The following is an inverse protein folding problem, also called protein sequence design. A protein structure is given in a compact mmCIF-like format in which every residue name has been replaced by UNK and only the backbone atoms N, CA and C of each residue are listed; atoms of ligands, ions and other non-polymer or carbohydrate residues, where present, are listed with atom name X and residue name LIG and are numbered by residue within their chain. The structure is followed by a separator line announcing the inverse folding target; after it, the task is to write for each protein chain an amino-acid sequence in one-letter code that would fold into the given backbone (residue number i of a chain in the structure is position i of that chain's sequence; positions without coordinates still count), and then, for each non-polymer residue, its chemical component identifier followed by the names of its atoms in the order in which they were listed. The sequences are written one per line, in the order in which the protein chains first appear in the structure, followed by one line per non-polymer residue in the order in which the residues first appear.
data_IF_453281573105
#
_entry.id   IF_453281573105
#
_cell.length_a   1.000
_cell.length_b   1.000
_cell.length_c   1.000
_cell.angle_alpha   90.00
_cell.angle_beta   90.00
_cell.angle_gamma   90.00
#
_symmetry.space_group_name_H-M   'P 1'
#
loop_
_entity.id
_entity.type
_entity.pdbx_description
1 polymer ?
#
# COMPACT_ATOMS: atom_id res chain seq x y z
N UNK A 1 -12.11 5.17 -4.25
CA UNK A 1 -12.14 6.88 -3.39
C UNK A 1 -13.58 7.39 -3.58
N UNK A 2 -13.84 7.51 -4.74
CA UNK A 2 -15.00 8.41 -4.63
C UNK A 2 -16.17 7.73 -3.49
N UNK A 3 -16.80 6.59 -3.88
CA UNK A 3 -17.44 5.99 -3.12
C UNK A 3 -17.35 5.94 -1.42
N UNK A 4 -15.76 6.07 -0.93
CA UNK A 4 -15.70 6.07 0.16
C UNK A 4 -15.86 7.17 0.81
N UNK A 5 -15.60 8.25 0.09
CA UNK A 5 -16.09 9.44 0.08
C UNK A 5 -16.96 9.90 0.35
N UNK A 6 -18.09 9.79 -0.98
CA UNK A 6 -19.25 9.99 -0.41
C UNK A 6 -19.82 9.10 0.75
N UNK A 7 -19.28 8.25 1.22
CA UNK A 7 -20.19 7.22 2.38
C UNK A 7 -19.37 7.90 3.61
N UNK A 8 -18.38 8.75 3.56
CA UNK A 8 -18.43 9.69 4.71
C UNK A 8 -17.43 8.75 5.42
N UNK A 9 -16.27 8.04 5.22
CA UNK A 9 -15.08 7.43 5.42
C UNK A 9 -13.86 8.38 5.90
N UNK A 10 -13.72 8.56 6.65
CA UNK A 10 -12.24 9.21 6.87
C UNK A 10 -11.06 9.26 6.67
N UNK A 11 -10.64 7.55 6.44
CA UNK A 11 -9.10 7.06 5.96
C UNK A 11 -9.61 5.77 5.08
N UNK A 12 -8.75 5.75 4.84
CA UNK A 12 -8.52 4.55 3.62
C UNK A 12 -7.12 3.85 3.86
N UNK A 13 -6.91 2.60 3.89
CA UNK A 13 -5.89 1.58 4.24
C UNK A 13 -5.39 0.80 3.39
N UNK A 14 -5.10 0.85 2.24
CA UNK A 14 -5.08 0.50 0.56
C UNK A 14 -4.19 1.06 -0.54
N UNK A 15 -4.01 1.90 -0.67
CA UNK A 15 -2.80 2.54 -0.93
C UNK A 15 -1.35 2.43 -0.72
N UNK A 16 -0.50 2.73 -1.61
CA UNK A 16 0.68 2.29 -1.97
C UNK A 16 1.87 3.59 -1.83
N UNK A 17 1.81 4.80 -2.07
CA UNK A 17 2.44 5.95 -3.05
C UNK A 17 3.74 6.74 -1.81
N UNK A 18 2.88 6.31 -0.47
CA UNK A 18 3.82 6.81 0.64
C UNK A 18 4.29 5.39 1.37
N UNK A 19 5.09 5.30 2.04
CA UNK A 19 5.53 4.33 2.80
C UNK A 19 5.53 4.34 4.45
N UNK A 20 5.68 5.37 5.16
CA UNK A 20 5.30 6.08 6.72
C UNK A 20 4.84 6.74 6.86
N UNK A 21 4.33 7.67 6.00
CA UNK A 21 3.26 9.32 6.18
C UNK A 21 2.10 9.02 5.92
N UNK A 22 1.26 9.26 6.44
CA UNK A 22 -0.03 9.24 5.95
C UNK A 22 -0.54 10.43 4.53
N UNK A 23 -1.37 10.60 3.95
CA UNK A 23 -1.17 11.73 2.76
C UNK A 23 -2.64 11.56 2.22
N UNK A 24 -2.90 12.50 1.58
CA UNK A 24 -4.22 12.47 0.79
C UNK A 24 -4.32 12.39 -0.91
N UNK A 25 -4.82 11.38 -1.23
CA UNK A 25 -4.42 10.51 -2.66
C UNK A 25 -4.93 11.48 -3.53
N UNK A 26 -4.06 11.85 -4.76
CA UNK A 26 -4.68 12.96 -5.74
C UNK A 26 -5.73 11.70 -6.95
N UNK A 27 -6.18 12.82 -7.77
CA UNK A 27 -6.95 12.03 -8.75
C UNK A 27 -5.95 12.45 -9.73
N UNK A 28 -6.09 11.49 -11.08
CA UNK A 28 -5.11 12.21 -12.27
C UNK A 28 -5.83 11.95 -13.59
N UNK A 29 -5.54 12.65 -14.37
CA UNK A 29 -5.65 12.19 -15.82
C UNK A 29 -4.51 11.91 -16.20
N UNK A 30 -4.94 10.46 -17.06
CA UNK A 30 -3.36 9.54 -17.36
C UNK A 30 -3.56 10.19 -18.81
N UNK A 31 -2.20 10.24 -19.42
CA UNK A 31 -1.66 10.67 -20.79
C UNK A 31 -1.26 9.49 -21.36
N UNK A 32 -0.90 9.67 -22.37
CA UNK A 32 -0.54 8.56 -23.30
C UNK A 32 1.01 9.41 -23.53
N UNK A 33 1.25 9.73 -24.01
CA UNK A 33 2.54 10.45 -24.86
C UNK A 33 3.38 11.66 -23.71
N UNK A 34 2.36 12.15 -22.73
CA UNK A 34 2.60 13.01 -21.87
C UNK A 34 2.84 13.23 -20.16
N UNK A 35 3.26 13.75 -19.14
CA UNK A 35 2.94 12.93 -17.73
C UNK A 35 1.44 13.60 -17.63
N UNK A 36 1.46 12.72 -16.34
CA UNK A 36 0.10 12.98 -16.05
C UNK A 36 -0.70 13.89 -15.39
N UNK A 37 -1.60 14.59 -15.19
CA UNK A 37 -2.31 15.69 -15.00
C UNK A 37 -2.63 15.38 -13.76
N UNK A 38 -2.33 16.43 -12.87
CA UNK A 38 -2.76 15.90 -11.37
C UNK A 38 -4.00 16.82 -11.07
N UNK A 39 -5.23 16.06 -10.40
CA UNK A 39 -6.56 16.53 -9.92
C UNK A 39 -6.52 17.00 -8.27
N UNK A 40 -7.57 17.15 -7.86
CA UNK A 40 -7.79 17.50 -6.66
C UNK A 40 -7.19 16.05 -5.94
N UNK A 41 -6.80 16.43 -4.58
CA UNK A 41 -6.45 15.29 -3.58
C UNK A 41 -8.32 14.97 -2.79
N UNK A 42 -8.03 13.76 -2.30
CA UNK A 42 -8.69 13.01 -2.03
C UNK A 42 -9.20 13.99 -0.38
N UNK A 43 -10.63 13.78 0.23
CA UNK A 43 -10.81 14.29 1.54
C UNK A 43 -10.70 13.32 2.45
N UNK A 44 -10.09 11.87 1.99
CA UNK A 44 -10.17 10.39 2.72
C UNK A 44 -8.73 10.44 2.91
N UNK A 45 -8.07 10.45 4.30
CA UNK A 45 -6.52 10.34 4.49
C UNK A 45 -6.42 8.58 4.50
N UNK A 46 -5.26 8.91 3.93
CA UNK A 46 -4.95 7.25 3.12
C UNK A 46 -3.41 7.28 4.40
N UNK A 47 -3.88 5.92 4.89
CA UNK A 47 -2.63 5.36 6.01
C UNK A 47 -1.98 3.98 5.17
N UNK A 48 -0.94 4.12 4.34
CA UNK A 48 -0.38 3.65 4.23
C UNK A 48 0.47 2.44 4.08
N UNK A 49 -0.67 1.46 3.16
CA UNK A 49 -0.13 -0.09 3.33
C UNK A 49 1.16 -0.73 2.26
N UNK A 50 1.62 -1.39 2.88
CA UNK A 50 3.06 -2.31 2.31
C UNK A 50 3.06 -3.56 2.01
N UNK A 51 3.23 -4.32 1.07
CA UNK A 51 3.52 -5.66 0.75
C UNK A 51 4.90 -5.99 1.71
N UNK A 52 5.47 -5.02 2.05
CA UNK A 52 6.44 -5.71 2.68
C UNK A 52 6.26 -5.49 4.32
N UNK A 53 4.97 -5.19 4.50
CA UNK A 53 4.35 -4.80 5.92
C UNK A 53 3.10 -5.85 5.46
N UNK A 54 3.06 -7.02 5.42
CA UNK A 54 2.28 -7.89 5.28
C UNK A 54 2.37 -9.15 5.28
N UNK A 55 1.90 -9.73 6.23
CA UNK A 55 2.01 -11.74 6.60
C UNK A 55 1.56 -12.19 5.60
N UNK A 56 0.53 -11.88 4.33
CA UNK A 56 0.13 -13.04 3.96
C UNK A 56 0.89 -13.49 2.72
N UNK A 57 1.63 -12.23 1.94
CA UNK A 57 2.49 -12.55 0.53
C UNK A 57 3.42 -13.25 1.02
N UNK A 58 4.48 -13.25 1.86
CA UNK A 58 5.49 -13.88 2.58
C UNK A 58 5.13 -15.41 3.61
N UNK A 59 4.23 -15.34 3.61
CA UNK A 59 3.90 -16.78 4.72
C UNK A 59 2.63 -17.55 4.45
N UNK A 60 2.12 -17.33 3.66
CA UNK A 60 0.68 -17.62 3.17
C UNK A 60 1.22 -18.87 1.62
N UNK A 61 0.51 -20.03 2.11
CA UNK A 61 1.22 -21.04 1.07
C UNK A 61 -0.33 -20.85 0.02
N UNK A 62 -0.05 -20.55 -0.89
CA UNK A 62 -1.20 -20.75 -1.99
C UNK A 62 -1.38 -21.47 -3.17
N UNK A 63 -0.66 -22.18 -3.49
CA UNK A 63 -0.34 -23.29 -4.28
C UNK A 63 0.14 -23.26 -5.58
N UNK A 64 0.14 -21.27 -6.18
CA UNK A 64 0.72 -21.28 -7.59
C UNK A 64 2.26 -20.33 -7.23
N UNK A 65 2.47 -19.94 -6.02
CA UNK A 65 3.69 -19.21 -5.40
C UNK A 65 3.65 -19.80 -4.14
N UNK A 66 5.23 -19.98 -3.84
CA UNK A 66 5.48 -20.55 -2.59
C UNK A 66 6.16 -19.71 -2.23
N UNK A 67 5.83 -19.28 -1.15
CA UNK A 67 6.23 -18.48 0.03
C UNK A 67 5.35 -18.87 1.43
N UNK A 68 6.38 -19.96 1.75
CA UNK A 68 6.19 -20.57 3.31
C UNK A 68 7.36 -20.03 3.93
N UNK A 69 7.91 -18.76 3.70
CA UNK A 69 8.92 -17.87 3.86
C UNK A 69 9.51 -17.88 5.61
N UNK A 70 10.64 -18.24 5.86
CA UNK A 70 11.49 -17.88 6.70
C UNK A 70 11.13 -17.04 7.70
N UNK A 71 10.09 -17.01 9.35
CA UNK A 71 9.82 -16.00 9.82
C UNK A 71 10.84 -15.15 10.25
N UNK A 72 12.22 -15.76 10.75
CA UNK A 72 13.41 -15.16 10.81
C UNK A 72 13.71 -13.96 9.55
N UNK A 73 13.05 -14.26 8.45
CA UNK A 73 13.68 -13.26 7.17
C UNK A 73 12.38 -12.16 6.97
N UNK A 74 11.54 -12.71 7.48
CA UNK A 74 10.12 -11.53 8.16
C UNK A 74 10.18 -10.62 9.20
N UNK A 75 10.60 -11.05 10.33
CA UNK A 75 10.82 -10.32 11.32
C UNK A 75 12.28 -9.52 11.33
N UNK A 76 13.70 -9.74 10.62
CA UNK A 76 14.10 -8.86 10.23
C UNK A 76 14.01 -7.47 9.53
N UNK A 77 12.95 -7.91 8.36
CA UNK A 77 12.80 -6.78 7.59
C UNK A 77 11.65 -5.83 7.86
N UNK A 78 10.75 -6.24 9.03
CA UNK A 78 9.87 -5.96 10.12
C UNK A 78 10.93 -4.82 11.25
N UNK A 79 11.68 -5.68 11.77
CA UNK A 79 12.65 -4.60 12.35
C UNK A 79 13.31 -3.55 11.80
N UNK A 80 13.99 -3.51 10.66
CA UNK A 80 14.76 -2.96 9.78
C UNK A 80 13.77 -1.74 9.04
N UNK A 81 12.55 -1.86 8.79
CA UNK A 81 11.15 -1.01 8.48
C UNK A 81 11.60 0.14 9.72
N UNK A 82 10.72 -1.19 10.64
CA UNK A 82 10.84 -0.04 12.04
C UNK A 82 12.06 0.74 12.62
N UNK A 83 12.93 0.01 12.00
CA UNK A 83 14.25 1.12 12.83
C UNK A 83 14.42 2.68 11.97
N UNK A 84 13.78 2.18 10.82
CA UNK A 84 14.10 3.41 9.52
C UNK A 84 13.21 4.67 10.17
N UNK A 85 12.07 4.02 10.19
CA UNK A 85 10.73 4.89 11.02
C UNK A 85 11.54 5.45 12.29
N UNK A 86 11.57 4.98 12.70
CA UNK A 86 12.33 5.23 14.48
C UNK A 86 12.84 6.47 14.21
N UNK A 87 14.66 5.94 13.52
CA UNK A 87 15.47 7.12 13.48
C UNK A 87 15.31 8.00 12.51
N UNK A 88 14.05 7.66 11.18
CA UNK A 88 14.46 9.05 10.25
C UNK A 88 13.01 9.46 9.96
N UNK A 89 12.43 9.05 10.22
CA UNK A 89 11.22 9.50 10.08
C UNK A 89 10.09 10.09 11.26
N UNK A 90 10.21 11.30 11.83
CA UNK A 90 9.31 12.21 12.83
C UNK A 90 7.88 11.65 12.33
N UNK A 91 7.34 11.59 13.85
CA UNK A 91 5.49 11.00 13.32
C UNK A 91 5.62 10.20 12.45
N UNK A 92 5.95 9.35 11.75
CA UNK A 92 6.15 8.56 11.38
C UNK A 92 4.85 7.57 11.50
N UNK A 93 4.19 6.80 10.98
CA UNK A 93 3.09 5.73 11.43
C UNK A 93 3.77 4.71 10.33
N UNK A 94 3.89 3.10 11.51
CA UNK A 94 3.96 1.84 11.11
C UNK A 94 2.77 0.88 11.12
N UNK A 95 2.33 0.64 9.66
CA UNK A 95 0.90 -0.02 9.48
C UNK A 95 1.22 -1.36 9.17
N UNK A 96 1.06 -2.41 9.81
CA UNK A 96 0.72 -3.64 9.64
C UNK A 96 -0.30 -4.57 8.77
N UNK A 97 -0.30 -5.22 7.91
CA UNK A 97 -1.56 -6.07 7.70
C UNK A 97 -2.09 -7.29 7.98
N UNK A 98 -2.01 -7.99 8.98
CA UNK A 98 -1.70 -9.18 9.91
C UNK A 98 -3.52 -10.05 9.44
N UNK A 99 -3.33 -11.25 8.99
CA UNK A 99 -4.05 -11.80 8.55
C UNK A 99 -4.25 -13.27 9.61
N UNK A 100 -5.61 -13.36 10.40
CA UNK A 100 -5.95 -14.28 11.42
C UNK A 100 -5.35 -15.80 11.17
N UNK A 101 -5.76 -15.88 9.84
CA UNK A 101 -5.24 -17.31 9.37
C UNK A 101 -3.76 -17.74 9.11
N UNK A 102 -2.89 -16.90 9.18
CA UNK A 102 -1.36 -16.53 8.57
C UNK A 102 -1.02 -16.68 10.22
N UNK A 103 -0.86 -15.05 10.54
CA UNK A 103 -0.09 -14.74 11.71
C UNK A 103 -0.57 -15.62 12.91
N UNK A 104 -1.61 -15.84 12.50
CA UNK A 104 -2.42 -16.77 13.88
C UNK A 104 -1.87 -18.24 14.51
N UNK A 105 -1.09 -18.88 13.24
CA UNK A 105 -0.13 -20.23 13.56
C UNK A 105 0.72 -20.24 14.61
N UNK A 106 0.98 -21.61 15.27
CA UNK A 106 1.70 -21.27 16.20
C UNK A 106 2.97 -20.64 16.20
N UNK A 107 4.17 -20.52 15.33
CA UNK A 107 5.34 -20.39 15.31
C UNK A 107 5.18 -18.70 14.12
N UNK A 108 4.14 -18.30 13.95
CA UNK A 108 4.32 -16.66 13.39
C UNK A 108 3.86 -16.22 15.02
N UNK A 109 2.78 -16.42 15.80
CA UNK A 109 2.92 -16.06 16.99
C UNK A 109 4.40 -15.32 18.12
N UNK A 110 5.03 -16.66 18.08
CA UNK A 110 5.91 -16.33 18.36
C UNK A 110 7.23 -15.57 17.76
N UNK A 111 7.18 -15.07 16.18
CA UNK A 111 7.63 -13.94 16.07
C UNK A 111 7.01 -13.02 15.81
N UNK A 112 5.66 -12.78 15.88
CA UNK A 112 4.97 -11.64 16.64
C UNK A 112 5.23 -11.49 17.84
N UNK A 113 5.21 -12.00 18.60
CA UNK A 113 5.46 -11.52 20.63
C UNK A 113 6.95 -10.50 20.22
N UNK A 114 7.99 -11.59 19.50
CA UNK A 114 9.71 -11.21 19.26
C UNK A 114 9.19 -9.49 18.51
N UNK A 115 8.44 -9.33 18.31
CA UNK A 115 8.64 -8.01 17.51
C UNK A 115 7.97 -6.89 18.10
N UNK A 116 7.14 -7.52 19.15
CA UNK A 116 5.76 -6.39 19.92
C UNK A 116 7.16 -6.07 20.83
N UNK A 117 7.81 -6.71 21.53
CA UNK A 117 8.37 -6.64 22.70
C UNK A 117 9.65 -5.76 21.98
N UNK A 118 10.26 -6.01 20.84
CA UNK A 118 11.35 -5.16 20.33
C UNK A 118 10.45 -3.83 20.24
N UNK A 119 9.27 -3.74 19.64
CA UNK A 119 8.68 -2.27 19.70
C UNK A 119 8.64 -1.59 21.06
N UNK A 120 8.13 -2.19 22.19
CA UNK A 120 7.97 -2.21 23.31
C UNK A 120 9.35 -1.18 24.06
N UNK A 121 10.36 -2.19 23.65
CA UNK A 121 11.77 -1.53 24.29
C UNK A 121 12.27 -0.15 23.30
N UNK A 122 11.65 0.66 22.69
CA UNK A 122 11.64 2.14 22.18
C UNK A 122 10.57 2.56 22.84
N UNK A 123 11.06 4.02 23.17
CA UNK A 123 10.55 4.75 23.85
C UNK A 123 9.77 5.50 22.77
N UNK A 124 8.32 6.37 23.67
CA UNK A 124 7.53 7.12 22.59
C UNK A 124 7.16 6.39 21.38
N UNK A 125 7.21 5.14 21.41
CA UNK A 125 6.11 4.24 20.85
C UNK A 125 4.79 4.22 20.82
N UNK A 126 3.88 4.77 20.20
CA UNK A 126 2.96 4.86 20.56
C UNK A 126 1.98 3.24 19.94
N UNK A 127 1.42 2.39 20.47
CA UNK A 127 0.56 1.57 19.99
C UNK A 127 -0.81 1.94 19.94
N UNK A 128 -1.31 1.91 18.79
CA UNK A 128 -2.94 2.42 18.75
C UNK A 128 -3.73 2.13 17.46
N UNK A 129 -4.94 2.66 17.33
CA UNK A 129 -5.63 2.29 15.96
C UNK A 129 -5.50 3.27 14.85
N UNK A 130 -5.89 2.93 13.50
CA UNK A 130 -6.23 3.75 12.46
C UNK A 130 -6.91 4.65 12.51
N UNK A 131 -8.02 4.62 13.13
CA UNK A 131 -9.05 6.11 13.69
C UNK A 131 -8.24 6.82 14.81
N UNK A 132 -7.58 6.56 15.62
CA UNK A 132 -6.83 7.64 16.38
C UNK A 132 -5.62 7.95 15.89
N UNK A 133 -5.12 7.90 14.62
CA UNK A 133 -4.12 8.29 13.92
C UNK A 133 -4.84 9.26 13.22
N UNK A 134 -5.44 8.93 12.62
CA UNK A 134 -6.90 9.49 11.61
C UNK A 134 -7.08 11.21 12.27
N UNK A 135 -7.54 10.62 13.61
CA UNK A 135 -8.21 11.61 14.46
C UNK A 135 -6.94 12.97 14.80
N UNK A 136 -5.57 12.69 15.01
CA UNK A 136 -5.02 13.27 15.15
C UNK A 136 -3.89 13.87 14.00
N UNK A 137 -4.56 13.89 13.17
CA UNK A 137 -3.85 13.93 11.49
C UNK A 137 -3.94 15.48 11.34
N UNK A 138 -3.09 16.60 11.42
CA UNK A 138 -3.25 17.72 10.96
C UNK A 138 -2.89 17.80 9.27
N UNK A 139 -3.57 18.13 8.43
CA UNK A 139 -3.55 18.41 7.19
C UNK A 139 -2.20 19.57 7.10
N UNK A 140 -1.59 19.73 6.35
CA UNK A 140 -0.74 21.10 5.98
C UNK A 140 -0.85 21.73 5.01
N UNK A 141 -0.70 22.58 4.39
CA UNK A 141 -0.67 24.15 3.61
C UNK A 141 -0.13 23.12 2.16
N UNK A 142 0.39 22.32 2.03
CA UNK A 142 0.29 21.88 1.12
C UNK A 142 -0.87 20.63 0.81
N UNK A 143 -1.20 19.76 1.72
CA UNK A 143 -2.22 19.07 1.45
C UNK A 143 -3.40 19.90 1.32
N UNK A 144 -3.78 21.13 1.97
CA UNK A 144 -4.66 21.84 1.74
C UNK A 144 -4.75 22.61 0.14
N UNK A 145 -3.72 22.66 -0.41
CA UNK A 145 -3.67 23.06 -1.79
C UNK A 145 -4.18 22.17 -2.75
N UNK A 146 -3.34 20.82 -2.37
CA UNK A 146 -3.53 19.73 -3.31
C UNK A 146 -5.19 19.60 -3.23
N UNK A 147 -6.08 19.58 -2.25
CA UNK A 147 -7.25 19.70 -2.35
C UNK A 147 -7.94 20.22 -2.94
N UNK A 148 -7.78 21.47 -3.36
CA UNK A 148 -8.08 22.82 -3.72
C UNK A 148 -8.00 22.55 -5.11
N UNK A 149 -7.48 21.87 -6.28
CA UNK A 149 -6.77 21.58 -7.34
C UNK A 149 -7.87 21.18 -7.72
N UNK A 150 -8.31 21.54 -8.92
CA UNK A 150 -9.42 21.40 -9.95
C UNK A 150 -9.45 19.58 -10.73
N UNK A 151 -10.93 19.38 -10.12
CA UNK A 151 -10.75 17.96 -10.71
C UNK A 151 -10.35 17.02 -11.85
N UNK A 152 -9.34 16.45 -11.76
CA UNK A 152 -8.41 15.60 -13.33
C UNK A 152 -8.83 14.38 -13.60
N UNK A 153 -9.38 13.49 -14.16
CA UNK A 153 -9.66 12.12 -14.35
C UNK A 153 -9.77 11.88 -15.48
N UNK A 154 -9.21 10.34 -15.35
CA UNK A 154 -9.65 9.42 -16.88
C UNK A 154 -8.44 8.97 -17.25
N UNK A 155 -8.56 8.98 -18.39
CA UNK A 155 -7.28 8.06 -19.24
C UNK A 155 -7.67 8.84 -20.88
N UNK A 156 -6.59 9.44 -21.24
CA UNK A 156 -6.43 10.25 -22.99
C UNK A 156 -6.73 8.81 -23.83
N UNK A 157 -7.37 9.22 -24.30
CA UNK A 157 -7.53 8.70 -25.68
C UNK A 157 -6.30 7.95 -26.33
N UNK A 158 -6.25 6.65 -26.92
CA UNK A 158 -5.13 6.42 -27.39
C UNK A 158 -4.90 7.08 -28.69
N UNK A 159 -3.38 7.40 -28.93
CA UNK A 159 -2.89 8.36 -29.81
C UNK A 159 -3.31 7.20 -31.39
N UNK A 160 -3.81 8.04 -32.51
CA UNK A 160 -4.57 7.18 -33.89
C UNK A 160 -2.93 6.40 -34.41
N UNK A 161 -1.74 7.20 -33.96
CA UNK A 161 -0.30 6.43 -34.44
C UNK A 161 0.59 5.40 -33.76
N UNK A 162 -0.33 5.19 -32.35
CA UNK A 162 -0.17 4.16 -31.35
C UNK A 162 0.21 2.42 -31.97
N UNK A 163 1.17 2.41 -32.20
CA UNK A 163 0.85 0.89 -33.19
C UNK A 163 1.48 -0.31 -31.68
N UNK A 164 1.19 0.49 -30.73
CA UNK A 164 1.01 -1.09 -29.42
C UNK A 164 0.43 -2.53 -29.98
N UNK A 165 0.73 -3.73 -29.48
CA UNK A 165 0.62 -4.73 -30.47
C UNK A 165 -0.76 -5.06 -30.32
N UNK A 166 -1.73 -4.99 -30.92
CA UNK A 166 -3.28 -5.03 -30.39
C UNK A 166 -3.44 -6.21 -31.10
N UNK A 167 -3.72 -7.23 -30.87
CA UNK A 167 -4.80 -8.86 -30.93
C UNK A 167 -4.13 -9.68 -31.71
N UNK A 168 -2.63 -10.11 -31.92
CA UNK A 168 -2.40 -11.09 -32.90
C UNK A 168 -0.96 -11.59 -31.87
N UNK A 169 -0.72 -11.87 -30.67
CA UNK A 169 0.34 -12.25 -30.38
C UNK A 169 0.49 -13.43 -29.06
N UNK A 170 -0.29 -13.68 -28.37
CA UNK A 170 -0.34 -14.37 -27.30
C UNK A 170 -1.52 -15.47 -27.16
N UNK A 171 -2.19 -16.17 -28.69
CA UNK A 171 -2.87 -17.30 -28.30
C UNK A 171 -2.25 -18.42 -29.68
N UNK A 172 -1.12 -18.61 -29.91
CA UNK A 172 -0.83 -19.79 -30.26
C UNK A 172 -1.19 -21.09 -29.35
N UNK A 173 -2.21 -21.63 -29.01
CA UNK A 173 -2.34 -22.72 -28.34
C UNK A 173 -1.84 -23.52 -29.77
N UNK A 174 -1.21 -24.34 -29.48
CA UNK A 174 -0.79 -26.01 -30.63
C UNK A 174 -1.85 -26.29 -31.30
N UNK A 175 -2.03 -26.72 -32.51
CA UNK A 175 -2.32 -27.34 -32.93
C UNK A 175 -1.27 -28.33 -33.71
N UNK A 176 -1.17 -29.09 -32.42
CA UNK A 176 -0.28 -30.72 -32.80
C UNK A 176 -1.00 -31.24 -33.73
N UNK A 177 -0.37 -31.04 -35.48
CA UNK A 177 -1.05 -32.21 -36.02
C UNK A 177 0.70 -32.85 -35.98
N UNK A 178 0.42 -34.26 -35.24
CA UNK A 178 1.92 -34.93 -35.67
C UNK A 178 1.31 -36.50 -34.71
N UNK A 179 0.59 -37.42 -34.82
CA UNK A 179 0.15 -38.92 -34.93
C UNK A 179 -1.15 -39.38 -35.72
#
# INVERSE_FOLDING_TARGET
LDLIEEAGFKYDSSLMARDLVPYRPQRWQVRWEKGNIAGSASKVLELPVSWYLDDFPPLAYTGANETMGDTETVLRRWKDIFDYCYNNQPNGIYVMALHPQIIGQAHHMIMLERLIEYFKSHEGVWFTTCEEITGCWEDDDEDRRLMALPDARGVEPMPSGYNWPARHACFHARDAAGR
#
